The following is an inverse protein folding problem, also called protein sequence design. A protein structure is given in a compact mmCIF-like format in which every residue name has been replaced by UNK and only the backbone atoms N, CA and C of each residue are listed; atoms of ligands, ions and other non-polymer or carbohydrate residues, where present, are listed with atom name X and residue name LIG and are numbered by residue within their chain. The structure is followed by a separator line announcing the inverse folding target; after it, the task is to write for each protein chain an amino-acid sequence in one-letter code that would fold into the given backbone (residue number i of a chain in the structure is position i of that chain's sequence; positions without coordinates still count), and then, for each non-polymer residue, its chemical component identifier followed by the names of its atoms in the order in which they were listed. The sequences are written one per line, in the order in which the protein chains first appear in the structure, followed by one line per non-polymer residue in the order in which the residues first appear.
data_IF_863299304527
#
_entry.id   IF_863299304527
#
_cell.length_a   1.000
_cell.length_b   1.000
_cell.length_c   1.000
_cell.angle_alpha   90.00
_cell.angle_beta   90.00
_cell.angle_gamma   90.00
#
_symmetry.space_group_name_H-M   'P 1'
#
loop_
_entity.id
_entity.type
_entity.pdbx_description
1 polymer ?
#
# COMPACT_ATOMS: atom_id res chain seq x y z
N UNK A 1 -18.91 -8.54 10.52
CA UNK A 1 -19.90 -8.03 10.03
C UNK A 1 -19.75 -8.10 8.68
N UNK A 2 -18.77 -7.44 7.99
CA UNK A 2 -18.53 -7.13 6.61
C UNK A 2 -18.47 -8.60 5.41
N UNK A 3 -18.02 -9.53 6.22
CA UNK A 3 -17.56 -10.68 5.11
C UNK A 3 -18.59 -11.67 4.88
N UNK A 4 -19.72 -11.84 6.32
CA UNK A 4 -20.92 -12.19 5.92
C UNK A 4 -21.47 -11.57 4.73
N UNK A 5 -22.18 -10.52 5.13
CA UNK A 5 -22.48 -9.71 3.74
C UNK A 5 -22.15 -9.94 2.71
N UNK A 6 -21.05 -10.27 2.11
CA UNK A 6 -20.34 -10.43 0.83
C UNK A 6 -20.85 -11.89 0.93
N UNK A 7 -20.50 -12.99 1.90
CA UNK A 7 -20.32 -14.17 1.44
C UNK A 7 -22.46 -14.33 0.97
N UNK A 8 -23.63 -14.26 1.36
CA UNK A 8 -24.87 -13.85 1.60
C UNK A 8 -25.02 -13.89 -0.42
N UNK A 9 -23.80 -13.03 -0.92
CA UNK A 9 -24.31 -12.47 -2.27
C UNK A 9 -23.72 -13.01 -3.34
N UNK A 10 -22.39 -14.03 -3.13
CA UNK A 10 -21.86 -15.23 -3.29
C UNK A 10 -22.56 -16.51 -3.35
N UNK A 11 -23.17 -16.96 -2.97
CA UNK A 11 -23.98 -17.87 -2.24
C UNK A 11 -22.67 -19.12 -1.88
N UNK A 12 -22.08 -18.42 -0.62
CA UNK A 12 -20.57 -19.28 -0.21
C UNK A 12 -21.00 -19.86 1.08
N UNK A 13 -20.65 -21.16 1.35
CA UNK A 13 -20.61 -22.07 2.61
C UNK A 13 -19.26 -21.86 3.00
N UNK A 14 -19.12 -21.25 4.30
CA UNK A 14 -17.98 -20.97 4.94
C UNK A 14 -17.27 -22.66 5.56
N UNK A 15 -16.01 -22.33 4.87
CA UNK A 15 -15.05 -23.80 4.88
C UNK A 15 -13.77 -23.00 6.15
N UNK A 16 -13.89 -23.83 7.58
CA UNK A 16 -13.33 -23.32 8.20
C UNK A 16 -11.43 -23.98 8.06
N UNK A 17 -10.96 -23.66 7.39
CA UNK A 17 -9.99 -24.12 6.54
C UNK A 17 -8.52 -22.70 6.61
N UNK A 18 -7.65 -22.95 7.52
CA UNK A 18 -6.27 -22.92 7.65
C UNK A 18 -5.21 -23.04 6.32
N UNK A 19 -5.63 -23.41 5.48
CA UNK A 19 -4.63 -24.67 4.57
C UNK A 19 -4.06 -23.73 3.73
N UNK A 20 -2.91 -23.73 4.14
CA UNK A 20 -1.77 -22.95 3.37
C UNK A 20 -2.02 -24.01 1.88
N UNK A 21 -2.04 -23.51 1.00
CA UNK A 21 -1.99 -23.57 -0.75
C UNK A 21 -0.80 -24.47 -0.79
N UNK A 22 -0.22 -25.26 -1.28
CA UNK A 22 0.89 -25.49 -2.06
C UNK A 22 0.99 -26.16 -3.60
N UNK A 23 2.04 -26.54 -3.88
CA UNK A 23 1.77 -26.07 -5.76
C UNK A 23 2.33 -27.48 -5.92
N UNK A 24 1.45 -27.94 -7.30
CA UNK A 24 2.36 -28.80 -8.28
C UNK A 24 1.69 -27.94 -9.50
N UNK A 25 3.10 -27.83 -10.66
CA UNK A 25 2.62 -27.41 -11.84
C UNK A 25 2.06 -27.49 -13.06
N UNK A 26 1.22 -26.22 -13.78
CA UNK A 26 1.15 -26.31 -15.23
C UNK A 26 1.07 -25.16 -15.33
N UNK A 27 2.27 -25.35 -17.01
CA UNK A 27 2.73 -24.06 -17.42
C UNK A 27 2.47 -22.84 -17.01
N UNK A 28 3.42 -21.62 -17.30
CA UNK A 28 3.99 -20.44 -17.35
C UNK A 28 2.70 -19.68 -17.81
N UNK A 29 1.78 -19.17 -18.06
CA UNK A 29 1.49 -17.92 -18.61
C UNK A 29 2.21 -16.48 -18.09
N UNK A 30 2.38 -15.50 -18.56
CA UNK A 30 3.08 -14.27 -18.87
C UNK A 30 3.10 -14.02 -16.90
N UNK A 31 4.55 -14.05 -17.05
CA UNK A 31 5.22 -13.70 -15.56
C UNK A 31 4.44 -12.71 -14.49
N UNK A 32 4.22 -11.51 -15.69
CA UNK A 32 3.33 -10.15 -15.02
C UNK A 32 2.12 -10.34 -14.62
N UNK A 33 1.54 -12.21 -14.53
CA UNK A 33 0.13 -11.49 -14.65
C UNK A 33 -1.40 -11.34 -15.91
N UNK A 34 -0.65 -10.62 -16.73
CA UNK A 34 -1.10 -9.86 -18.29
C UNK A 34 -2.33 -11.41 -18.72
N UNK A 35 -2.01 -12.27 -18.88
CA UNK A 35 -2.43 -13.32 -19.54
C UNK A 35 -3.51 -14.11 -18.35
N UNK A 36 -3.97 -14.85 -19.25
CA UNK A 36 -5.59 -15.75 -18.56
C UNK A 36 -4.62 -16.70 -17.63
N UNK A 37 -5.84 -16.60 -16.61
CA UNK A 37 -5.44 -17.63 -15.12
C UNK A 37 -4.69 -18.67 -15.22
N UNK A 38 -3.83 -18.95 -15.28
CA UNK A 38 -3.52 -20.48 -14.87
C UNK A 38 -4.33 -21.46 -14.39
N UNK A 39 -4.17 -23.18 -13.96
CA UNK A 39 -4.69 -24.06 -13.15
C UNK A 39 -4.00 -24.25 -12.25
N UNK A 40 -4.00 -24.33 -10.99
CA UNK A 40 -2.93 -24.97 -9.59
C UNK A 40 -3.37 -26.18 -9.40
N UNK A 41 -3.00 -27.37 -8.55
CA UNK A 41 -3.41 -28.18 -8.04
C UNK A 41 -3.51 -27.82 -6.37
N UNK A 42 -4.87 -28.39 -5.58
CA UNK A 42 -4.51 -28.76 -4.37
C UNK A 42 -3.23 -29.33 -3.66
N UNK A 43 -2.86 -29.50 -2.93
CA UNK A 43 -2.13 -30.09 -2.34
C UNK A 43 -2.73 -31.55 -1.77
N UNK A 44 -1.98 -32.47 -2.26
CA UNK A 44 -2.66 -33.98 -1.88
C UNK A 44 -2.86 -34.34 -0.58
N UNK A 45 -2.18 -33.13 0.50
CA UNK A 45 -2.65 -33.46 1.70
C UNK A 45 -4.16 -32.68 2.34
N UNK A 46 -4.87 -31.73 1.01
CA UNK A 46 -6.03 -31.06 1.80
C UNK A 46 -7.30 -31.80 1.10
N UNK A 47 -8.30 -31.31 1.85
CA UNK A 47 -9.21 -32.19 1.19
C UNK A 47 -10.13 -31.42 0.00
N UNK A 48 -10.80 -32.46 -0.78
CA UNK A 48 -10.98 -31.62 -2.45
C UNK A 48 -12.07 -30.51 -1.70
N UNK A 49 -12.48 -29.54 -2.67
CA UNK A 49 -12.92 -28.73 -2.62
C UNK A 49 -14.47 -29.31 -2.33
N UNK A 50 -15.38 -28.82 -1.58
CA UNK A 50 -16.65 -29.48 -1.63
C UNK A 50 -17.61 -29.50 -2.46
N UNK A 51 -17.50 -28.16 -3.69
CA UNK A 51 -18.45 -27.60 -3.98
C UNK A 51 -17.07 -26.75 -5.22
N UNK A 52 -17.21 -27.02 -6.73
CA UNK A 52 -16.94 -25.93 -7.51
C UNK A 52 -16.75 -24.85 -7.44
N UNK A 53 -16.24 -23.36 -7.54
CA UNK A 53 -16.59 -21.93 -7.57
C UNK A 53 -16.30 -21.70 -6.66
N UNK A 54 -16.30 -20.04 -6.11
CA UNK A 54 -15.82 -19.07 -5.08
C UNK A 54 -16.00 -19.88 -3.63
N UNK A 55 -14.71 -19.58 -3.21
CA UNK A 55 -14.13 -20.11 -1.97
C UNK A 55 -13.47 -18.99 -0.90
N UNK A 56 -13.27 -18.82 0.42
CA UNK A 56 -13.02 -18.16 1.22
C UNK A 56 -12.28 -18.47 2.04
N UNK A 57 -11.10 -17.77 2.45
CA UNK A 57 -10.17 -18.45 3.68
C UNK A 57 -9.21 -17.09 4.44
N UNK A 58 -9.18 -17.58 5.28
CA UNK A 58 -8.13 -16.09 6.15
C UNK A 58 -7.37 -15.02 5.53
N UNK A 59 -6.93 -15.29 4.44
CA UNK A 59 -5.89 -14.54 3.45
C UNK A 59 -6.86 -14.09 1.69
N UNK A 60 -7.93 -14.14 1.77
CA UNK A 60 -8.98 -14.03 0.94
C UNK A 60 -9.57 -14.91 0.05
N UNK A 61 -10.72 -14.34 -0.95
CA UNK A 61 -11.49 -14.97 -2.24
C UNK A 61 -10.02 -15.98 -2.91
N UNK A 62 -10.72 -16.90 -3.27
CA UNK A 62 -10.11 -17.16 -3.93
C UNK A 62 -11.34 -18.56 -5.48
N UNK A 63 -11.10 -19.31 -6.64
CA UNK A 63 -11.86 -19.53 -6.85
C UNK A 63 -11.81 -21.11 -7.53
N UNK A 64 -12.34 -21.95 -6.75
CA UNK A 64 -12.49 -23.43 -7.42
C UNK A 64 -12.74 -23.63 -8.79
N UNK A 65 -12.09 -24.42 -9.56
CA UNK A 65 -12.28 -24.64 -10.73
C UNK A 65 -12.92 -26.09 -10.77
N UNK A 66 -12.46 -26.84 -10.49
CA UNK A 66 -13.30 -28.34 -10.16
C UNK A 66 -13.00 -28.58 -8.36
N UNK A 67 -13.29 -29.84 -7.69
CA UNK A 67 -12.74 -30.50 -6.73
C UNK A 67 -11.61 -30.33 -6.14
N UNK A 68 -10.48 -30.45 -6.89
CA UNK A 68 -9.12 -30.53 -6.71
C UNK A 68 -7.87 -29.11 -7.15
N UNK A 69 -8.81 -28.34 -7.98
CA UNK A 69 -8.28 -26.90 -8.92
C UNK A 69 -8.41 -25.85 -8.79
N UNK A 70 -7.85 -24.45 -8.94
CA UNK A 70 -8.35 -23.17 -8.68
C UNK A 70 -7.56 -22.39 -9.87
N UNK A 71 -7.96 -21.33 -10.07
CA UNK A 71 -7.56 -20.32 -11.18
C UNK A 71 -6.24 -19.88 -9.98
N UNK A 72 -4.90 -19.39 -10.92
CA UNK A 72 -3.84 -18.24 -10.68
C UNK A 72 -3.46 -17.78 -11.07
N UNK A 73 -2.71 -16.45 -11.18
CA UNK A 73 -2.03 -15.79 -11.67
C UNK A 73 -2.43 -15.18 -13.20
N UNK A 74 -3.45 -14.33 -13.31
CA UNK A 74 -4.30 -14.25 -14.42
C UNK A 74 -5.27 -13.72 -14.45
N UNK A 75 -6.05 -13.72 -15.60
CA UNK A 75 -7.37 -13.36 -15.76
C UNK A 75 -8.72 -14.34 -15.82
N UNK A 76 -9.39 -14.19 -15.03
CA UNK A 76 -10.31 -15.70 -15.46
C UNK A 76 -12.18 -14.79 -15.50
N UNK A 77 -13.11 -15.05 -16.74
CA UNK A 77 -14.26 -14.43 -16.91
C UNK A 77 -15.29 -15.59 -16.11
N UNK A 78 -15.90 -15.28 -14.99
CA UNK A 78 -16.62 -15.83 -14.44
C UNK A 78 -17.86 -15.43 -14.36
N UNK A 79 -19.42 -16.08 -14.96
CA UNK A 79 -20.64 -15.19 -14.81
C UNK A 79 -20.22 -13.85 -15.15
N UNK A 80 -19.37 -13.80 -16.43
CA UNK A 80 -19.74 -12.90 -17.80
C UNK A 80 -18.65 -11.34 -16.26
N UNK A 81 -18.28 -11.92 -15.62
CA UNK A 81 -17.45 -11.11 -14.96
C UNK A 81 -16.19 -11.35 -15.26
N UNK A 82 -15.21 -9.89 -15.34
CA UNK A 82 -13.82 -10.39 -15.30
C UNK A 82 -13.38 -10.32 -13.93
N UNK A 83 -12.54 -11.45 -13.49
CA UNK A 83 -11.32 -11.29 -12.65
C UNK A 83 -9.95 -11.35 -12.24
N UNK A 84 -9.13 -11.47 -11.75
CA UNK A 84 -8.16 -11.51 -11.48
C UNK A 84 -7.31 -12.20 -10.54
N UNK A 85 -6.18 -13.38 -10.81
CA UNK A 85 -5.93 -13.90 -9.67
C UNK A 85 -4.46 -13.79 -8.95
N UNK A 86 -3.89 -13.53 -8.40
CA UNK A 86 -2.12 -13.94 -8.14
C UNK A 86 -1.77 -14.90 -7.95
N UNK A 87 -0.60 -14.85 -8.02
CA UNK A 87 0.05 -16.40 -7.64
C UNK A 87 -0.40 -17.21 -7.19
N UNK A 88 -0.81 -16.83 -6.00
CA UNK A 88 -1.07 -17.55 -4.79
C UNK A 88 -2.61 -17.99 -5.02
N UNK A 89 -3.04 -17.68 -5.96
CA UNK A 89 -4.48 -17.85 -6.29
C UNK A 89 -5.66 -17.35 -5.68
N UNK A 90 -5.25 -15.55 -4.93
CA UNK A 90 -6.47 -15.02 -4.29
C UNK A 90 -7.05 -14.02 -5.57
N UNK A 91 -7.99 -13.68 -5.36
CA UNK A 91 -8.88 -12.49 -6.15
C UNK A 91 -8.46 -11.15 -5.87
N UNK A 92 -8.00 -10.31 -6.91
CA UNK A 92 -7.77 -9.10 -6.73
C UNK A 92 -8.79 -8.11 -6.18
N UNK A 93 -8.40 -7.22 -5.70
CA UNK A 93 -9.66 -5.69 -5.23
C UNK A 93 -9.09 -4.64 -4.93
N UNK A 94 -9.24 -3.51 -5.52
CA UNK A 94 -8.86 -2.07 -5.38
C UNK A 94 -7.30 -2.14 -6.48
N UNK A 95 -6.64 -1.04 -6.54
CA UNK A 95 -5.91 -0.94 -7.76
C UNK A 95 -4.60 -1.96 -8.07
N UNK A 96 -4.51 -2.79 -9.07
CA UNK A 96 -2.85 -3.75 -9.00
C UNK A 96 -2.20 -3.06 -10.79
N UNK A 97 -1.20 -3.41 -10.49
CA UNK A 97 -0.34 -2.91 -11.58
C UNK A 97 -0.74 -4.40 -12.54
N UNK A 98 -0.81 -4.32 -13.76
CA UNK A 98 -1.06 -5.32 -14.31
C UNK A 98 -0.71 -5.15 -15.70
N UNK A 99 0.81 -6.25 -16.21
CA UNK A 99 1.31 -5.97 -17.43
C UNK A 99 1.45 -4.42 -17.85
N UNK A 100 1.78 -3.58 -16.50
CA UNK A 100 2.39 -2.25 -16.51
C UNK A 100 1.44 -1.38 -16.97
N UNK A 101 0.00 -1.57 -16.76
CA UNK A 101 -1.53 -1.22 -16.82
C UNK A 101 -2.07 -0.97 -14.82
N UNK A 102 -2.59 0.29 -14.71
CA UNK A 102 -2.82 0.19 -13.54
C UNK A 102 -4.30 -0.20 -13.96
N UNK A 103 -5.34 -1.66 -12.66
CA UNK A 103 -6.51 -1.53 -13.39
C UNK A 103 -7.28 -1.96 -12.05
N UNK A 104 -8.39 -1.16 -11.96
CA UNK A 104 -8.96 -1.42 -11.06
C UNK A 104 -10.04 -2.39 -10.72
N UNK A 105 -10.47 -2.78 -9.14
CA UNK A 105 -11.30 -4.24 -8.97
C UNK A 105 -12.27 -3.95 -7.87
N UNK A 106 -13.63 -3.97 -7.84
CA UNK A 106 -13.92 -3.32 -6.93
C UNK A 106 -14.10 -4.37 -5.40
N UNK A 107 -14.82 -4.24 -4.30
CA UNK A 107 -14.90 -5.33 -3.35
C UNK A 107 -15.40 -6.40 -3.61
N UNK A 108 -16.11 -6.53 -5.02
CA UNK A 108 -16.77 -8.19 -5.16
C UNK A 108 -15.46 -8.89 -5.75
N UNK A 109 -14.22 -8.17 -6.69
CA UNK A 109 -13.46 -8.35 -7.37
C UNK A 109 -13.88 -8.37 -8.80
N UNK A 110 -15.09 -7.63 -9.16
CA UNK A 110 -14.76 -7.36 -10.62
C UNK A 110 -14.62 -6.24 -11.19
N UNK A 111 -13.75 -6.54 -12.02
CA UNK A 111 -12.80 -5.41 -12.90
C UNK A 111 -13.60 -4.13 -13.37
N UNK A 112 -13.30 -2.93 -13.10
CA UNK A 112 -13.93 -1.79 -13.53
C UNK A 112 -12.97 -0.91 -14.71
N UNK A 113 -12.83 -1.51 -15.95
CA UNK A 113 -12.01 -0.69 -16.91
C UNK A 113 -12.58 0.60 -16.64
N UNK A 114 -13.42 1.21 -16.78
CA UNK A 114 -13.95 3.15 -16.99
C UNK A 114 -13.24 3.65 -15.96
N UNK A 115 -12.68 3.08 -15.00
CA UNK A 115 -12.36 3.48 -13.49
C UNK A 115 -10.89 4.05 -13.74
N UNK A 116 -11.04 5.64 -13.60
CA UNK A 116 -9.74 6.07 -13.82
C UNK A 116 -9.25 6.87 -12.62
N UNK A 117 -7.94 6.53 -12.71
CA UNK A 117 -6.64 6.63 -12.00
C UNK A 117 -5.78 7.95 -11.96
N UNK A 118 -5.97 8.45 -13.14
CA UNK A 118 -4.89 9.80 -13.29
C UNK A 118 -4.76 10.52 -12.48
N UNK A 119 -6.04 10.90 -11.82
CA UNK A 119 -6.18 12.31 -11.03
C UNK A 119 -5.42 12.13 -9.37
N UNK A 120 -4.60 11.38 -8.86
CA UNK A 120 -4.22 10.79 -7.67
C UNK A 120 -2.98 11.25 -7.60
N UNK A 121 -2.45 11.30 -5.98
CA UNK A 121 -1.77 12.28 -5.11
C UNK A 121 -1.20 11.39 -4.09
N UNK A 122 -0.10 11.01 -3.58
CA UNK A 122 0.30 10.69 -2.55
C UNK A 122 0.62 11.60 -1.15
N UNK A 123 -0.06 12.01 -0.47
CA UNK A 123 0.25 12.95 1.06
C UNK A 123 1.14 12.12 1.63
N UNK A 124 2.31 12.58 2.14
CA UNK A 124 3.80 11.03 2.88
C UNK A 124 3.84 12.15 4.14
N UNK A 125 3.98 11.72 5.09
CA UNK A 125 4.55 12.51 6.32
C UNK A 125 5.61 11.88 7.52
N UNK A 126 6.90 12.54 7.48
CA UNK A 126 7.87 11.65 7.94
C UNK A 126 7.73 12.32 9.50
N UNK A 127 8.83 11.56 10.00
CA UNK A 127 9.69 11.67 11.42
C UNK A 127 8.36 11.63 12.55
N UNK A 128 7.21 11.35 12.30
CA UNK A 128 5.81 11.49 12.48
C UNK A 128 6.27 9.69 13.58
N UNK A 129 4.92 9.09 14.73
CA UNK A 129 3.57 9.95 14.70
C UNK A 129 4.49 11.04 16.07
N UNK A 130 3.52 12.07 15.98
CA UNK A 130 3.79 13.15 17.02
C UNK A 130 2.44 13.54 17.79
N UNK A 131 2.34 14.58 18.49
CA UNK A 131 1.74 14.83 19.55
C UNK A 131 0.27 15.51 18.73
N UNK A 132 0.63 15.83 17.11
CA UNK A 132 -0.67 16.39 16.17
C UNK A 132 -1.06 15.31 15.42
N UNK A 133 -0.33 14.60 15.09
CA UNK A 133 -0.79 13.29 14.29
C UNK A 133 -1.92 12.80 14.52
N UNK A 134 -2.58 12.63 15.88
CA UNK A 134 -4.15 12.48 15.80
C UNK A 134 -5.30 13.73 15.33
N UNK A 135 -4.72 14.70 15.06
CA UNK A 135 -5.19 15.96 14.35
C UNK A 135 -5.11 15.93 13.22
N UNK A 136 -4.21 14.98 12.28
CA UNK A 136 -4.34 15.16 10.83
C UNK A 136 -5.03 14.03 10.67
N UNK A 137 -4.93 13.04 11.56
CA UNK A 137 -5.35 11.74 11.01
C UNK A 137 -7.82 12.08 11.29
N UNK A 138 -8.03 12.85 12.09
CA UNK A 138 -9.53 13.87 12.09
C UNK A 138 -9.76 14.14 10.72
N UNK A 139 -8.73 14.94 9.99
CA UNK A 139 -8.83 15.84 8.73
C UNK A 139 -8.98 14.22 7.63
N UNK A 140 -7.86 13.59 7.77
CA UNK A 140 -8.04 12.52 6.33
C UNK A 140 -9.17 11.81 6.50
N UNK A 141 -9.97 11.44 7.96
CA UNK A 141 -11.16 10.57 8.32
C UNK A 141 -12.07 11.39 7.77
N UNK A 142 -11.88 12.18 8.02
CA UNK A 142 -13.36 13.43 7.88
C UNK A 142 -13.27 13.54 5.90
N UNK A 143 -12.56 13.50 5.37
CA UNK A 143 -12.16 13.41 3.94
C UNK A 143 -12.53 12.04 2.90
N UNK A 144 -12.64 11.33 4.27
CA UNK A 144 -11.92 9.73 3.37
C UNK A 144 -10.67 9.65 2.67
N UNK A 145 -9.96 10.48 3.16
CA UNK A 145 -8.42 10.74 2.37
C UNK A 145 -7.61 9.38 3.25
N UNK A 146 -6.60 9.52 2.31
CA UNK A 146 -5.54 8.24 2.53
C UNK A 146 -4.07 9.12 2.96
N UNK A 147 -3.10 8.90 3.56
CA UNK A 147 -2.05 9.48 3.07
C UNK A 147 -0.64 7.66 3.87
N UNK A 148 0.26 8.27 3.71
CA UNK A 148 1.30 7.21 3.79
C UNK A 148 2.19 8.13 5.18
N UNK A 149 2.64 7.15 6.10
CA UNK A 149 3.42 7.50 7.39
C UNK A 149 4.89 7.32 7.34
N UNK A 150 5.94 7.63 7.10
CA UNK A 150 7.26 7.22 7.17
C UNK A 150 7.63 7.64 8.69
N UNK A 151 7.61 6.46 9.51
CA UNK A 151 7.49 6.40 11.22
C UNK A 151 8.65 6.31 11.67
N UNK A 152 9.25 7.00 12.62
CA UNK A 152 10.61 7.13 13.54
C UNK A 152 10.52 6.25 14.82
N UNK A 153 11.34 5.14 14.88
CA UNK A 153 11.10 4.03 16.05
C UNK A 153 10.72 4.67 17.44
N UNK A 154 11.59 5.95 17.63
CA UNK A 154 11.52 6.31 18.86
C UNK A 154 10.75 7.25 19.08
N UNK A 155 9.57 7.55 18.03
CA UNK A 155 8.26 8.28 18.22
C UNK A 155 6.88 7.23 18.40
N UNK A 156 7.48 6.07 17.73
CA UNK A 156 6.38 4.87 17.53
C UNK A 156 6.40 4.46 19.09
N UNK A 157 7.44 4.41 19.50
CA UNK A 157 7.42 4.22 21.08
C UNK A 157 6.64 5.11 22.09
N UNK A 158 6.57 6.18 22.02
CA UNK A 158 5.79 7.44 22.27
C UNK A 158 4.56 7.34 22.15
N UNK A 159 4.28 7.24 21.21
CA UNK A 159 2.73 7.71 20.27
C UNK A 159 2.37 6.46 19.30
N UNK A 160 2.45 5.20 18.95
CA UNK A 160 2.49 4.70 18.09
C UNK A 160 1.09 3.52 18.95
N UNK A 161 0.85 3.33 20.16
CA UNK A 161 0.01 2.92 20.47
C UNK A 161 -1.31 3.80 20.47
N UNK A 162 -1.75 4.96 19.90
CA UNK A 162 -2.95 5.87 20.03
C UNK A 162 -3.12 5.95 18.71
N UNK A 163 -1.94 5.82 17.37
CA UNK A 163 -2.54 6.17 16.31
C UNK A 163 -2.54 5.46 14.97
N UNK A 164 -1.17 4.37 15.32
CA UNK A 164 -1.13 3.58 14.69
C UNK A 164 -2.77 2.42 14.08
N UNK A 165 -3.61 1.73 15.07
CA UNK A 165 -4.45 1.51 14.97
C UNK A 165 -5.14 1.59 14.51
N UNK A 166 -5.47 3.44 14.18
CA UNK A 166 -6.36 4.29 13.61
C UNK A 166 -6.05 4.24 12.26
N UNK A 167 -4.45 4.93 11.77
CA UNK A 167 -3.63 4.70 11.09
C UNK A 167 -4.24 3.52 9.90
N UNK A 168 -4.51 2.59 9.76
CA UNK A 168 -3.87 1.04 9.47
C UNK A 168 -6.02 0.70 9.04
N UNK A 169 -6.82 0.94 10.42
CA UNK A 169 -8.22 1.56 10.05
C UNK A 169 -8.67 2.06 8.91
N UNK A 170 -8.78 3.73 8.52
CA UNK A 170 -8.76 4.20 8.05
C UNK A 170 -8.10 4.41 6.32
N UNK A 171 -7.06 2.99 6.32
CA UNK A 171 -6.48 2.39 5.12
C UNK A 171 -5.23 3.48 4.60
N UNK A 172 -4.71 3.93 5.93
CA UNK A 172 -3.63 4.84 5.29
C UNK A 172 -2.31 3.44 5.38
N UNK A 173 -1.15 4.17 4.83
CA UNK A 173 -0.32 3.20 4.40
C UNK A 173 1.09 3.42 5.87
N UNK A 174 1.76 2.59 6.07
CA UNK A 174 2.70 2.20 7.06
C UNK A 174 3.71 2.52 6.67
N UNK A 175 4.86 3.38 6.49
CA UNK A 175 6.26 3.55 5.97
C UNK A 175 7.20 3.83 7.42
N UNK A 176 8.22 3.18 7.45
CA UNK A 176 9.65 2.89 7.72
C UNK A 176 10.54 4.00 7.82
N UNK A 177 10.95 4.80 9.01
CA UNK A 177 11.71 6.24 8.73
C UNK A 177 13.42 5.93 9.86
N UNK A 178 13.39 4.80 9.96
CA UNK A 178 14.61 4.47 11.13
C UNK A 178 14.43 4.54 12.40
N UNK A 179 14.73 4.42 13.07
CA UNK A 179 14.55 4.00 14.63
C UNK A 179 15.00 5.51 15.24
N UNK A 180 16.04 5.97 14.88
CA UNK A 180 16.47 7.95 15.70
C UNK A 180 17.27 8.34 14.42
N UNK A 181 16.75 8.58 12.99
CA UNK A 181 16.93 9.16 12.46
C UNK A 181 18.52 9.65 11.94
N UNK A 182 19.08 8.67 11.98
CA UNK A 182 20.79 8.88 11.70
C UNK A 182 21.16 8.64 9.94
N UNK A 183 22.21 9.95 9.56
CA UNK A 183 22.59 9.98 8.18
C UNK A 183 23.20 7.97 7.95
N UNK A 184 22.47 7.65 6.70
CA UNK A 184 22.36 5.98 6.75
C UNK A 184 24.09 6.08 6.05
N UNK A 185 24.46 7.03 5.46
CA UNK A 185 25.59 7.28 4.78
C UNK A 185 26.99 7.03 5.71
N UNK A 186 26.64 7.00 7.06
CA UNK A 186 27.60 6.94 7.86
C UNK A 186 27.52 5.85 8.93
N UNK A 187 26.73 4.88 8.11
CA UNK A 187 26.83 3.53 9.10
C UNK A 187 27.07 2.45 8.44
N UNK A 188 27.42 1.50 9.42
CA UNK A 188 27.42 -0.08 8.42
C UNK A 188 26.26 -0.31 8.24
N UNK A 189 26.09 -1.33 7.06
CA UNK A 189 24.90 -1.61 6.51
C UNK A 189 23.88 -2.25 7.47
N UNK A 190 25.19 -3.57 7.98
CA UNK A 190 24.73 -3.90 9.65
C UNK A 190 23.69 -2.98 10.63
N UNK A 191 24.19 -1.91 10.94
CA UNK A 191 23.85 -0.80 12.03
C UNK A 191 22.43 -0.36 11.34
N UNK A 192 22.72 0.16 9.96
CA UNK A 192 21.57 0.71 8.91
C UNK A 192 20.03 0.15 9.24
N UNK A 193 20.36 -1.60 8.85
CA UNK A 193 19.39 -2.59 9.08
C UNK A 193 18.81 -2.76 10.19
N UNK A 194 19.71 -2.58 11.71
CA UNK A 194 19.11 -2.39 12.44
C UNK A 194 18.15 -1.60 13.12
N UNK A 195 18.19 -0.01 12.30
CA UNK A 195 17.52 1.15 12.62
C UNK A 195 16.25 0.66 11.88
N UNK A 196 16.08 0.16 11.09
CA UNK A 196 14.91 0.03 10.20
C UNK A 196 14.00 -1.04 10.76
N UNK A 197 15.00 -2.78 11.11
CA UNK A 197 14.09 -3.80 11.82
C UNK A 197 13.64 -3.01 13.28
N UNK A 198 14.35 -2.04 13.96
CA UNK A 198 14.01 -1.79 15.53
C UNK A 198 12.62 -1.01 15.33
N UNK A 199 12.65 -0.34 14.22
CA UNK A 199 11.39 0.46 14.01
C UNK A 199 10.22 -0.69 13.53
N UNK A 200 10.38 -1.72 12.78
CA UNK A 200 9.27 -2.23 12.24
C UNK A 200 9.03 -3.52 13.40
N UNK A 201 9.55 -3.64 14.28
CA UNK A 201 8.79 -4.40 15.31
C UNK A 201 8.10 -3.30 16.48
N UNK A 202 8.49 -2.15 16.34
CA UNK A 202 7.49 -1.51 17.22
C UNK A 202 6.33 -0.85 16.79
N UNK A 203 6.43 -0.95 14.70
CA UNK A 203 5.11 -1.00 14.47
C UNK A 203 4.37 -2.13 14.41
N UNK A 204 4.81 -3.19 14.35
CA UNK A 204 4.43 -4.80 14.23
C UNK A 204 3.52 -5.21 15.73
N UNK A 205 3.52 -4.72 16.93
CA UNK A 205 3.04 -4.80 18.07
C UNK A 205 1.69 -3.73 17.98
N UNK A 206 1.81 -2.79 16.89
CA UNK A 206 -0.08 -1.80 16.86
C UNK A 206 -0.36 -2.34 15.74
N UNK A 207 -0.12 -3.15 14.83
CA UNK A 207 -0.61 -3.50 13.35
C UNK A 207 -0.50 -4.82 13.28
N UNK A 208 -1.31 -5.68 14.06
CA UNK A 208 -1.25 -6.94 13.78
C UNK A 208 0.01 -8.13 13.56
N UNK A 209 1.38 -7.66 14.58
CA UNK A 209 2.72 -8.20 14.11
C UNK A 209 2.71 -8.08 12.57
N UNK A 210 2.75 -7.11 12.04
CA UNK A 210 3.16 -6.70 10.41
C UNK A 210 3.65 -5.29 10.99
N UNK A 211 5.26 -5.47 10.46
CA UNK A 211 5.66 -4.08 10.20
C UNK A 211 5.65 -3.20 8.64
N UNK A 212 6.20 -2.16 8.69
CA UNK A 212 5.94 -1.32 7.73
C UNK A 212 6.16 -2.06 6.13
N UNK A 213 5.40 -1.30 4.99
CA UNK A 213 5.70 -1.40 3.43
C UNK A 213 6.44 -0.96 2.70
N UNK A 214 6.19 -0.03 3.01
CA UNK A 214 7.80 1.34 2.33
C UNK A 214 8.38 1.64 3.14
N UNK A 215 9.91 2.14 2.73
CA UNK A 215 10.89 3.35 3.67
C UNK A 215 10.88 4.54 2.86
N UNK A 216 11.58 5.29 3.67
CA UNK A 216 12.38 6.34 3.06
C UNK A 216 13.58 6.95 4.54
N UNK A 217 14.50 6.79 2.98
CA UNK A 217 16.22 7.10 4.28
C UNK A 217 16.03 8.60 4.90
N UNK A 218 16.28 8.73 6.21
CA UNK A 218 16.69 10.22 6.35
C UNK A 218 17.53 10.72 5.51
N UNK A 219 16.94 11.76 5.16
CA UNK A 219 17.92 13.10 4.71
C UNK A 219 17.48 12.44 2.90
N UNK A 220 16.84 11.27 2.73
CA UNK A 220 16.74 11.04 1.67
C UNK A 220 18.56 10.14 0.96
N UNK A 221 19.35 10.00 2.13
CA UNK A 221 20.46 9.17 1.77
C UNK A 221 21.13 7.62 2.07
N UNK A 222 21.15 7.50 1.08
CA UNK A 222 21.56 5.56 1.51
C UNK A 222 22.95 5.26 1.08
N UNK A 223 23.24 4.10 1.46
CA UNK A 223 24.39 3.61 0.19
C UNK A 223 23.68 2.64 -0.43
N UNK A 224 24.18 1.99 -1.84
CA UNK A 224 23.72 1.15 -2.72
C UNK A 224 23.44 -0.31 -1.90
N UNK A 225 24.87 -0.97 -0.86
CA UNK A 225 24.69 -1.93 -0.37
C UNK A 225 23.43 -1.92 0.79
N UNK A 226 23.22 -0.97 1.54
CA UNK A 226 21.84 -0.84 2.76
C UNK A 226 20.40 -1.07 1.32
N UNK A 227 20.49 0.06 0.64
CA UNK A 227 19.26 0.15 -0.52
C UNK A 227 18.76 -1.40 -1.14
N UNK A 228 19.51 -2.02 -1.18
CA UNK A 228 19.94 -3.13 -1.83
C UNK A 228 19.68 -4.71 -0.94
N UNK A 229 20.09 -4.71 0.33
CA UNK A 229 19.64 -5.61 1.81
C UNK A 229 18.19 -5.14 2.42
N UNK A 230 17.90 -3.86 2.34
CA UNK A 230 16.99 -3.71 2.96
C UNK A 230 15.14 -4.22 2.63
N UNK A 231 15.67 -5.12 1.61
CA UNK A 231 14.19 -6.00 1.09
C UNK A 231 12.91 -5.22 0.72
N UNK A 232 13.00 -3.82 0.72
CA UNK A 232 11.61 -2.70 0.46
C UNK A 232 11.75 -1.70 -0.33
N UNK A 233 10.51 -1.07 -0.97
CA UNK A 233 11.23 -0.21 -2.13
C UNK A 233 11.21 1.60 -0.89
N UNK A 234 12.23 1.96 -1.59
CA UNK A 234 12.58 3.38 -1.49
C UNK A 234 11.48 4.50 -1.65
N UNK A 235 10.93 5.32 -1.06
CA UNK A 235 10.29 5.77 -1.35
C UNK A 235 10.74 7.49 -1.16
N UNK A 236 10.90 8.54 -2.25
CA UNK A 236 11.46 9.44 -2.54
C UNK A 236 10.45 10.51 -2.45
N UNK A 237 10.20 11.79 -2.92
CA UNK A 237 9.36 12.97 -2.85
C UNK A 237 9.50 13.61 -4.77
N UNK A 238 8.60 13.97 -4.80
CA UNK A 238 8.55 14.97 -6.33
C UNK A 238 8.23 16.72 -5.60
N UNK A 239 7.00 16.56 -4.50
CA UNK A 239 7.13 18.11 -4.06
C UNK A 239 7.49 18.08 -2.50
N UNK A 240 8.52 18.95 -2.31
CA UNK A 240 9.02 19.20 -0.95
C UNK A 240 8.58 20.54 -0.58
N UNK A 241 7.34 20.50 0.72
CA UNK A 241 6.83 21.58 1.47
C UNK A 241 7.85 22.68 1.96
N UNK A 242 9.12 22.18 2.36
CA UNK A 242 9.69 23.00 3.08
C UNK A 242 9.20 22.94 5.05
N UNK A 243 7.97 22.80 4.69
CA UNK A 243 7.43 22.78 6.28
C UNK A 243 8.57 22.93 7.64
N UNK A 244 8.81 21.65 7.52
CA UNK A 244 10.04 21.92 8.74
C UNK A 244 11.28 23.15 8.80
N UNK A 245 11.15 24.05 7.49
CA UNK A 245 12.27 24.81 7.93
C UNK A 245 11.31 25.98 7.92
N UNK A 246 10.02 26.08 7.03
CA UNK A 246 8.95 27.34 6.92
C UNK A 246 8.68 27.73 8.02
N UNK A 247 7.86 26.55 8.73
CA UNK A 247 7.15 26.46 10.11
C UNK A 247 5.78 27.30 9.40
N UNK A 248 5.36 27.65 8.47
CA UNK A 248 4.24 28.82 8.20
C UNK A 248 3.26 27.87 7.15
N UNK A 249 2.04 28.17 7.90
CA UNK A 249 0.52 27.52 7.50
C UNK A 249 0.27 28.10 5.47
N UNK A 250 0.64 28.96 5.37
CA UNK A 250 0.14 29.58 4.30
C UNK A 250 1.24 29.15 3.63
N UNK A 251 2.96 29.07 4.01
CA UNK A 251 4.22 28.94 2.43
C UNK A 251 3.62 27.03 2.23
N UNK A 252 3.12 26.53 3.27
CA UNK A 252 3.26 24.81 3.55
C UNK A 252 1.92 24.90 2.43
N UNK A 253 0.57 25.28 2.35
CA UNK A 253 -0.49 25.76 1.81
C UNK A 253 -0.26 26.15 0.08
N UNK A 254 0.54 26.86 0.09
CA UNK A 254 1.30 27.66 -1.21
C UNK A 254 2.11 26.52 -2.13
N UNK A 255 3.06 25.75 -1.18
CA UNK A 255 4.43 25.00 -1.89
C UNK A 255 3.02 23.58 -2.71
N UNK A 256 2.38 23.02 -1.81
CA UNK A 256 1.58 22.18 -2.30
C UNK A 256 0.60 23.00 -3.58
N UNK A 257 -0.15 23.56 -3.46
CA UNK A 257 -1.42 23.56 -3.92
C UNK A 257 -1.05 24.62 -5.55
N UNK A 258 0.30 24.72 -5.55
CA UNK A 258 0.73 26.04 -6.69
C UNK A 258 1.29 24.99 -7.90
N UNK A 259 2.11 23.68 -6.90
CA UNK A 259 3.10 23.21 -7.85
C UNK A 259 2.41 21.28 -8.02
N UNK A 260 1.72 20.97 -7.59
CA UNK A 260 1.05 19.36 -7.57
C UNK A 260 0.43 19.42 -8.65
N UNK A 261 0.82 18.05 -9.20
CA UNK A 261 0.60 17.27 -10.66
C UNK A 261 0.07 16.04 -10.32
N UNK A 262 -0.81 15.58 -10.86
CA UNK A 262 -0.95 13.97 -11.03
C UNK A 262 -0.08 12.94 -11.09
N UNK A 263 0.05 12.09 -9.83
CA UNK A 263 1.53 11.16 -9.97
C UNK A 263 2.48 11.67 -8.79
N UNK A 264 2.00 12.71 -7.86
CA UNK A 264 3.25 12.98 -7.23
C UNK A 264 3.26 12.69 -6.10
N UNK A 265 4.50 12.75 -5.13
CA UNK A 265 4.41 12.38 -3.67
C UNK A 265 4.72 13.34 -3.15
N UNK A 266 4.18 14.13 -2.37
CA UNK A 266 4.44 14.54 -1.33
C UNK A 266 4.96 14.87 0.01
N UNK A 267 6.33 15.66 0.10
CA UNK A 267 6.86 15.23 1.58
C UNK A 267 6.48 16.70 2.65
N UNK A 268 5.62 16.00 3.95
CA UNK A 268 5.51 16.55 4.84
C UNK A 268 5.97 16.09 6.38
N UNK A 269 5.72 16.99 7.58
CA UNK A 269 6.42 16.28 8.98
C UNK A 269 5.04 16.50 9.77
N UNK A 270 4.28 15.82 10.06
CA UNK A 270 3.11 15.55 10.69
C UNK A 270 3.59 16.03 12.49
N UNK A 271 4.26 15.96 12.92
CA UNK A 271 5.43 16.32 14.25
C UNK A 271 5.48 18.27 14.27
N UNK A 272 4.95 18.64 12.75
CA UNK A 272 4.70 19.96 13.31
C UNK A 272 3.15 20.56 13.08
N UNK A 273 3.21 21.57 14.46
CA UNK A 273 1.47 21.87 14.27
C UNK A 273 1.05 22.64 12.68
N UNK A 274 1.94 23.68 12.41
CA UNK A 274 1.37 24.12 11.23
C UNK A 274 1.28 23.33 9.87
N UNK A 275 2.23 22.13 10.28
CA UNK A 275 2.05 21.29 8.91
C UNK A 275 0.63 20.76 8.65
N UNK A 276 0.21 20.41 10.39
CA UNK A 276 -1.33 19.36 10.16
C UNK A 276 -2.15 20.46 10.02
N UNK A 277 -2.24 22.23 10.69
CA UNK A 277 -2.90 23.09 10.13
C UNK A 277 -3.54 23.39 9.03
N UNK A 278 -2.10 23.46 8.43
CA UNK A 278 -2.06 23.28 6.83
C UNK A 278 -2.59 22.21 6.17
N UNK A 279 -3.15 21.08 6.46
CA UNK A 279 -3.69 20.10 6.27
C UNK A 279 -5.29 20.28 6.04
N UNK A 280 -5.62 21.13 7.02
CA UNK A 280 -6.73 21.24 7.16
C UNK A 280 -7.84 22.09 6.00
N UNK A 281 -6.68 22.62 5.10
CA UNK A 281 -7.00 23.58 3.68
C UNK A 281 -6.45 22.67 2.63
N UNK A 282 -5.16 22.05 2.63
CA UNK A 282 -4.57 21.27 1.32
C UNK A 282 -5.49 20.02 1.14
N UNK A 283 -5.88 18.90 2.33
CA UNK A 283 -6.81 17.88 2.12
C UNK A 283 -8.37 18.62 1.05
N UNK A 284 -9.33 19.29 1.89
CA UNK A 284 -10.46 19.33 0.97
C UNK A 284 -10.11 20.16 -0.25
N UNK A 285 -9.02 20.99 -0.43
CA UNK A 285 -8.71 21.98 -1.65
C UNK A 285 -8.35 20.75 -2.72
N UNK A 286 -7.58 19.68 -2.48
CA UNK A 286 -6.68 18.64 -3.56
C UNK A 286 -8.16 18.03 -3.96
N UNK A 287 -8.96 17.72 -3.22
CA UNK A 287 -10.29 16.93 -3.25
C UNK A 287 -11.27 17.52 -3.93
N UNK A 288 -11.37 18.85 -3.76
CA UNK A 288 -12.26 19.65 -4.65
C UNK A 288 -11.72 20.28 -6.40
N UNK A 289 -10.30 20.12 -6.56
CA UNK A 289 -9.69 20.09 -7.59
C UNK A 289 -9.73 18.80 -8.79
N UNK A 290 -10.44 17.96 -7.46
CA UNK A 290 -10.72 16.20 -8.74
C UNK A 290 -9.59 15.40 -8.35
N UNK A 291 -8.66 15.72 -7.24
CA UNK A 291 -7.77 14.74 -6.53
C UNK A 291 -7.67 13.70 -6.28
N UNK A 292 -7.65 12.25 -5.88
CA UNK A 292 -7.83 11.31 -5.01
C UNK A 292 -6.72 11.27 -4.39
N UNK A 293 -6.53 11.28 -2.96
CA UNK A 293 -5.51 11.00 -2.03
C UNK A 293 -5.58 9.54 -0.87
N UNK A 294 -4.22 9.22 -2.05
CA UNK A 294 -4.05 7.79 -2.03
C UNK A 294 -2.69 7.22 -1.25
N UNK A 295 -2.48 6.34 -1.03
CA UNK A 295 -0.86 5.87 -0.25
C UNK A 295 -0.33 5.51 -1.70
N UNK A 296 0.90 5.12 -0.74
CA UNK A 296 2.23 5.30 -2.30
C UNK A 296 1.86 4.14 -3.24
N UNK A 297 1.78 2.81 -2.23
CA UNK A 297 0.82 1.41 -3.38
C UNK A 297 0.16 1.88 -3.80
N UNK A 298 -1.11 2.33 -3.31
CA UNK A 298 -2.01 3.11 -4.69
C UNK A 298 -2.29 3.74 -5.51
N UNK A 299 -0.99 4.65 -5.22
CA UNK A 299 -0.23 5.27 -6.39
C UNK A 299 0.46 4.63 -7.32
N UNK A 300 1.17 4.27 -6.79
CA UNK A 300 1.84 2.78 -8.07
C UNK A 300 1.60 2.45 -8.78
N UNK A 301 0.30 1.59 -8.08
CA UNK A 301 -0.66 0.50 -8.69
C UNK A 301 -1.46 1.02 -9.42
N UNK A 302 -2.51 2.29 -9.61
CA UNK A 302 -2.98 3.14 -10.34
C UNK A 302 -1.97 3.17 -11.80
N UNK A 303 -0.97 3.72 -11.30
CA UNK A 303 0.33 3.86 -12.49
C UNK A 303 0.41 2.69 -13.12
N UNK A 304 0.70 1.73 -12.65
CA UNK A 304 0.96 0.41 -13.91
C UNK A 304 2.23 -0.18 -13.13
N UNK A 305 2.80 0.54 -11.66
CA UNK A 305 3.91 0.19 -11.22
C UNK A 305 4.07 -0.90 -9.66
N UNK A 306 4.61 -2.14 -10.10
CA UNK A 306 4.36 -2.81 -9.31
C UNK A 306 5.95 -2.08 -8.38
N UNK A 307 5.64 -1.91 -7.01
CA UNK A 307 6.93 -1.65 -6.46
C UNK A 307 8.06 -2.82 -5.99
N UNK A 308 9.03 -2.95 -6.46
CA UNK A 308 10.28 -3.45 -6.07
C UNK A 308 11.48 -3.56 -5.40
N UNK A 309 11.54 -4.35 -3.99
CA UNK A 309 12.27 -4.43 -3.21
C UNK A 309 13.73 -3.79 -4.07
N UNK A 310 14.66 -3.03 -2.71
CA UNK A 310 15.54 -2.50 -3.72
C UNK A 310 15.74 -1.11 -4.53
N UNK A 311 14.60 -1.14 -4.96
CA UNK A 311 14.36 0.48 -6.08
C UNK A 311 13.85 1.56 -4.95
N UNK A 312 14.27 2.57 -5.85
CA UNK A 312 13.55 3.98 -5.64
C UNK A 312 12.90 5.00 -6.51
N UNK A 313 11.81 5.19 -5.49
CA UNK A 313 11.01 5.78 -6.44
C UNK A 313 10.53 7.30 -5.90
N UNK A 314 10.25 8.31 -7.02
CA UNK A 314 10.30 9.47 -6.74
C UNK A 314 8.63 10.33 -6.98
N UNK A 315 8.13 9.43 -7.87
CA UNK A 315 6.91 10.18 -8.14
C UNK A 315 6.12 8.73 -9.76
N UNK A 316 4.96 9.17 -9.66
CA UNK A 316 4.38 8.12 -10.50
C UNK A 316 3.59 8.50 -11.67
N UNK A 317 4.53 9.40 -12.57
CA UNK A 317 4.24 9.88 -13.70
C UNK A 317 3.67 9.24 -15.47
N UNK A 318 2.61 8.73 -15.21
CA UNK A 318 2.42 8.21 -16.80
C UNK A 318 2.68 6.84 -17.03
N UNK A 319 3.28 6.26 -16.26
CA UNK A 319 4.00 5.06 -16.10
C UNK A 319 5.20 5.14 -16.54
N UNK A 320 5.91 6.29 -16.19
CA UNK A 320 7.62 6.68 -16.41
C UNK A 320 8.13 6.48 -14.68
N UNK A 321 9.20 6.03 -14.48
CA UNK A 321 9.36 5.56 -13.22
C UNK A 321 10.67 6.90 -13.82
N UNK A 322 10.16 8.16 -12.87
CA UNK A 322 11.27 9.16 -12.91
C UNK A 322 12.88 8.75 -12.27
N UNK A 323 14.04 8.66 -12.75
CA UNK A 323 15.20 8.57 -12.51
C UNK A 323 15.54 9.83 -11.85
#
# INVERSE_FOLDING_TARGET
KFAGAQLAKKGIVLSNDTAAKTVSETAPEAEDGSGNAGIKKLAETMPPNETPGWQYSSSGWWYATDATTYYVNGWADIDGNQYHFDSNGYMATGWKAIGGKGCYFDDQGVYQPDRNGSMMVALTFDDGPGVYTSTLLDTLEQYGAQATFFMLGSNVEKYGADVIPRMAAIGCELGNHSYAHPNMKELSTDDGLAQFQMTDDLIAQYNNGQGATVIRFPYGNSTDELLASIGRPSIMWDVDTLDWQTKNVQANISAVLDSVSPGDIILMHDIHETTVESCATIVPELINRGYELVTIHTLAAANGVDLAAGETYYGFHGGTTNE
#
